data_IF_153220193247
#
_entry.id   IF_153220193247
#
_cell.length_a   1.000
_cell.length_b   1.000
_cell.length_c   1.000
_cell.angle_alpha   90.00
_cell.angle_beta   90.00
_cell.angle_gamma   90.00
#
_symmetry.space_group_name_H-M   'P 1'
#
loop_
_entity.id
_entity.type
_entity.pdbx_description
1 polymer ?
#
# COMPACT_ATOMS: atom_id res chain seq x y z
N UNK A 1 11.12 -36.55 28.44
CA UNK A 1 11.00 -35.08 28.28
C UNK A 1 12.15 -34.25 27.69
N UNK A 2 11.96 -34.30 26.57
CA UNK A 2 13.22 -33.30 25.77
C UNK A 2 13.43 -31.93 26.17
N UNK A 3 14.32 -31.75 26.48
CA UNK A 3 15.24 -30.43 26.68
C UNK A 3 14.70 -29.93 25.52
N UNK A 4 14.47 -29.02 24.75
CA UNK A 4 14.31 -28.24 23.47
C UNK A 4 15.22 -26.92 24.19
N UNK A 5 16.51 -26.91 23.59
CA UNK A 5 17.08 -25.96 23.39
C UNK A 5 16.79 -25.01 22.44
N UNK A 6 15.85 -24.37 22.36
CA UNK A 6 15.69 -23.10 21.29
C UNK A 6 16.70 -22.22 21.38
N UNK A 7 17.68 -22.16 21.01
CA UNK A 7 18.42 -20.98 20.28
C UNK A 7 17.42 -20.14 20.08
N UNK A 8 17.93 -18.38 20.68
CA UNK A 8 17.13 -17.60 20.14
C UNK A 8 17.22 -17.44 18.96
N UNK A 9 16.58 -16.71 18.16
CA UNK A 9 16.97 -16.38 17.03
C UNK A 9 18.05 -14.84 16.87
N UNK A 10 18.80 -15.32 15.64
CA UNK A 10 19.73 -13.79 15.71
C UNK A 10 18.74 -12.72 14.87
N UNK A 11 19.27 -11.62 15.06
CA UNK A 11 19.43 -10.69 14.41
C UNK A 11 18.67 -10.71 12.86
N UNK A 12 19.47 -11.71 12.08
CA UNK A 12 19.21 -11.70 10.89
C UNK A 12 17.92 -13.05 10.50
N UNK A 13 17.91 -13.73 11.41
CA UNK A 13 17.18 -14.20 11.49
C UNK A 13 15.65 -13.73 11.89
N UNK A 14 15.48 -12.60 12.32
CA UNK A 14 14.34 -11.92 13.02
C UNK A 14 13.80 -11.15 11.71
N UNK A 15 15.44 -10.22 10.83
CA UNK A 15 15.34 -9.42 9.79
C UNK A 15 14.21 -9.96 8.74
N UNK A 16 14.65 -11.73 8.06
CA UNK A 16 14.27 -12.16 7.20
C UNK A 16 12.72 -12.57 7.49
N UNK A 17 12.56 -13.01 8.46
CA UNK A 17 10.94 -13.20 8.89
C UNK A 17 9.95 -11.82 8.79
N UNK A 18 10.65 -10.83 9.42
CA UNK A 18 10.34 -9.89 9.38
C UNK A 18 9.66 -9.53 7.35
N UNK A 19 10.60 -9.58 6.87
CA UNK A 19 10.94 -9.42 5.09
C UNK A 19 9.90 -9.90 4.63
N UNK A 20 10.07 -11.28 4.72
CA UNK A 20 9.09 -12.53 4.76
C UNK A 20 7.52 -11.90 4.75
N UNK A 21 7.23 -11.81 6.21
CA UNK A 21 5.58 -10.89 6.44
C UNK A 21 5.68 -9.98 5.61
N UNK A 22 6.24 -8.56 5.25
CA UNK A 22 6.70 -7.87 4.35
C UNK A 22 6.08 -7.92 3.09
N UNK A 23 7.17 -9.01 2.31
CA UNK A 23 6.17 -10.08 0.77
C UNK A 23 4.66 -10.37 0.91
N UNK A 24 4.30 -11.11 2.16
CA UNK A 24 2.81 -11.68 2.48
C UNK A 24 1.78 -10.18 2.29
N UNK A 25 1.98 -9.43 3.20
CA UNK A 25 1.31 -8.12 3.32
C UNK A 25 1.44 -7.40 1.31
N UNK A 26 2.61 -7.09 0.90
CA UNK A 26 2.28 -7.03 -0.24
C UNK A 26 1.40 -7.54 -1.18
N UNK A 27 1.38 -8.86 -1.42
CA UNK A 27 1.17 -9.54 -2.19
C UNK A 27 -0.59 -9.12 -1.90
N UNK A 28 -0.71 -9.67 -0.36
CA UNK A 28 -2.05 -9.01 -0.44
C UNK A 28 -2.93 -7.56 -0.80
N UNK A 29 -1.97 -6.68 -0.24
CA UNK A 29 -2.49 -5.33 -1.07
C UNK A 29 -2.45 -5.20 -2.74
N UNK A 30 -1.61 -5.93 -3.31
CA UNK A 30 -1.76 -6.03 -4.47
C UNK A 30 -2.98 -6.52 -4.69
N UNK A 31 -3.52 -7.90 -4.30
CA UNK A 31 -5.10 -8.49 -4.49
C UNK A 31 -5.78 -7.55 -4.30
N UNK A 32 -6.33 -6.80 -3.65
CA UNK A 32 -6.74 -5.79 -3.29
C UNK A 32 -7.27 -4.50 -4.03
N UNK A 33 -5.69 -4.71 -4.58
CA UNK A 33 -5.87 -2.95 -5.61
C UNK A 33 -6.24 -3.42 -6.80
N UNK A 34 -6.08 -4.94 -6.95
CA UNK A 34 -6.24 -5.28 -8.39
C UNK A 34 -7.73 -5.96 -8.44
N UNK A 35 -8.49 -5.94 -7.28
CA UNK A 35 -9.65 -6.30 -7.25
C UNK A 35 -10.91 -5.14 -7.44
N UNK A 36 -9.90 -4.13 -6.58
CA UNK A 36 -10.98 -2.98 -7.15
C UNK A 36 -10.21 -2.40 -8.50
N UNK A 37 -9.79 -2.54 -9.01
CA UNK A 37 -9.22 -2.13 -10.13
C UNK A 37 -9.88 -2.95 -11.29
N UNK A 38 -10.30 -4.28 -11.45
CA UNK A 38 -10.95 -4.94 -12.13
C UNK A 38 -12.33 -4.48 -12.17
N UNK A 39 -13.24 -4.19 -11.01
CA UNK A 39 -14.58 -3.61 -10.53
C UNK A 39 -14.56 -2.91 -11.12
N UNK A 40 -13.85 -1.32 -11.39
CA UNK A 40 -13.84 -0.20 -11.66
C UNK A 40 -13.65 -0.10 -13.51
N UNK A 41 -13.01 -1.02 -13.66
CA UNK A 41 -12.47 -0.96 -15.12
C UNK A 41 -13.65 -2.10 -16.04
N UNK A 42 -14.65 -3.14 -15.09
CA UNK A 42 -15.51 -3.31 -15.73
C UNK A 42 -16.97 -2.49 -15.64
N UNK A 43 -17.06 -1.81 -14.99
CA UNK A 43 -18.21 -0.62 -14.44
C UNK A 43 -17.78 0.45 -15.61
N UNK A 44 -16.79 1.15 -15.77
CA UNK A 44 -16.38 2.28 -16.90
C UNK A 44 -16.50 1.90 -18.48
N UNK A 45 -16.57 0.50 -18.74
CA UNK A 45 -16.74 0.18 -20.23
C UNK A 45 -18.14 0.18 -20.22
N UNK A 46 -19.21 0.18 -19.18
CA UNK A 46 -20.78 0.31 -18.98
C UNK A 46 -21.13 1.51 -19.26
N UNK A 47 -20.24 2.67 -18.75
CA UNK A 47 -20.82 4.08 -18.39
C UNK A 47 -20.14 5.16 -19.55
N UNK A 48 -20.77 6.21 -19.32
CA UNK A 48 -20.34 7.58 -20.18
C UNK A 48 -18.73 8.23 -19.64
N UNK A 49 -18.64 8.53 -20.44
CA UNK A 49 -17.19 9.26 -19.49
C UNK A 49 -17.34 10.06 -18.65
N UNK A 50 -18.63 10.97 -18.19
CA UNK A 50 -18.50 11.26 -17.03
C UNK A 50 -18.99 10.60 -15.70
N UNK A 51 -19.37 9.79 -15.89
CA UNK A 51 -19.73 8.93 -14.98
C UNK A 51 -18.80 7.82 -14.55
N UNK A 52 -17.55 7.79 -15.46
CA UNK A 52 -16.21 6.93 -15.17
C UNK A 52 -15.56 7.42 -13.74
N UNK A 53 -15.33 5.81 -13.03
CA UNK A 53 -14.08 6.27 -11.65
C UNK A 53 -12.80 7.00 -12.46
N UNK A 54 -12.15 7.95 -11.32
CA UNK A 54 -11.42 8.38 -11.40
C UNK A 54 -10.47 8.42 -10.29
N UNK A 55 -10.79 7.53 -9.06
CA UNK A 55 -10.36 6.77 -8.32
C UNK A 55 -9.34 5.02 -8.61
N UNK A 56 -8.29 5.46 -7.70
CA UNK A 56 -7.36 3.73 -8.03
C UNK A 56 -6.57 3.71 -6.62
N UNK A 57 -6.20 2.49 -6.24
CA UNK A 57 -5.44 2.59 -4.87
C UNK A 57 -4.78 1.83 -5.78
N UNK A 58 -3.19 1.63 -4.98
CA UNK A 58 -2.43 0.86 -5.22
C UNK A 58 -1.14 0.95 -4.47
N UNK A 59 -0.60 -0.08 -4.31
CA UNK A 59 1.02 -0.32 -3.65
C UNK A 59 1.99 0.08 -4.65
N UNK A 60 2.98 0.52 -3.21
CA UNK A 60 4.22 1.08 -4.29
C UNK A 60 5.36 0.98 -3.29
N UNK A 61 6.28 -0.24 -3.76
CA UNK A 61 7.19 -0.67 -3.15
C UNK A 61 8.05 0.49 -2.80
N UNK A 62 8.78 0.76 -1.40
CA UNK A 62 10.24 1.12 -1.93
C UNK A 62 11.01 0.59 -0.32
N UNK A 63 12.19 -0.31 -1.04
CA UNK A 63 13.10 -0.74 -0.30
C UNK A 63 12.27 -1.72 0.83
N UNK A 64 13.28 -1.36 2.02
CA UNK A 64 12.64 -2.53 3.17
C UNK A 64 10.87 -2.16 3.35
N UNK A 65 10.00 -1.20 2.42
CA UNK A 65 8.84 -1.02 3.13
C UNK A 65 7.71 -1.00 1.62
N UNK A 66 6.70 -0.50 1.81
CA UNK A 66 5.58 -0.26 1.31
C UNK A 66 4.66 0.59 1.39
N UNK A 67 4.30 1.41 0.70
CA UNK A 67 3.48 2.68 0.64
C UNK A 67 2.18 1.92 -0.06
N UNK A 68 0.66 2.09 0.78
CA UNK A 68 -0.63 1.78 -0.55
C UNK A 68 -0.63 3.24 -0.46
N UNK A 69 -1.15 3.68 -2.05
CA UNK A 69 -1.77 5.24 -1.99
C UNK A 69 -3.41 4.44 -2.98
N UNK A 70 -3.82 6.41 -2.79
CA UNK A 70 -4.51 6.40 -3.61
C UNK A 70 -4.68 7.12 -4.49
N UNK A 71 -5.28 7.46 -5.31
CA UNK A 71 -4.84 8.31 -6.97
C UNK A 71 -5.34 8.87 -7.45
N UNK A 72 -5.71 9.86 -7.85
CA UNK A 72 -6.77 10.73 -8.86
C UNK A 72 -6.47 10.55 -10.08
N UNK A 73 -7.06 10.08 -10.84
CA UNK A 73 -6.61 10.85 -12.43
C UNK A 73 -7.46 11.42 -12.50
N UNK A 74 -6.03 12.38 -13.65
CA UNK A 74 -6.88 13.45 -14.74
C UNK A 74 -6.55 13.45 -16.10
N UNK A 75 -7.59 13.76 -16.99
CA UNK A 75 -7.24 13.77 -18.13
C UNK A 75 -6.95 15.38 -18.76
N UNK A 76 -5.74 15.50 -19.08
CA UNK A 76 -5.55 16.93 -20.08
C UNK A 76 -5.02 16.72 -21.23
N UNK A 77 -5.50 17.85 -21.81
CA UNK A 77 -5.11 17.80 -23.50
C UNK A 77 -6.54 17.38 -24.04
N UNK A 78 -6.84 17.86 -25.37
CA UNK A 78 -8.03 17.28 -26.34
C UNK A 78 -8.24 16.05 -27.13
N UNK A 79 -9.49 15.33 -26.88
CA UNK A 79 -9.41 14.13 -27.70
C UNK A 79 -9.29 14.40 -29.26
N UNK A 80 -9.89 15.30 -29.41
CA UNK A 80 -10.06 16.03 -30.87
C UNK A 80 -8.60 16.18 -30.90
N UNK A 81 -7.50 16.59 -30.49
CA UNK A 81 -6.74 16.57 -31.03
C UNK A 81 -5.42 15.66 -31.24
N UNK A 82 -5.84 14.90 -30.80
CA UNK A 82 -4.94 13.29 -30.29
C UNK A 82 -3.61 13.85 -28.93
N UNK A 83 -4.65 14.99 -28.17
CA UNK A 83 -3.29 15.58 -27.13
C UNK A 83 -3.81 15.22 -25.65
N UNK A 84 -4.27 13.91 -25.93
CA UNK A 84 -4.51 13.39 -24.27
C UNK A 84 -3.54 12.71 -23.55
N UNK A 85 -3.46 13.30 -22.60
CA UNK A 85 -2.80 12.41 -21.23
C UNK A 85 -2.98 12.62 -20.00
N UNK A 86 -3.05 11.07 -19.55
CA UNK A 86 -3.43 10.84 -18.20
C UNK A 86 -2.59 10.97 -17.14
N UNK A 87 -2.79 11.97 -16.30
CA UNK A 87 -2.09 12.25 -15.25
C UNK A 87 -2.39 11.23 -14.10
N UNK A 88 -1.66 10.53 -12.78
CA UNK A 88 -1.94 10.34 -11.51
C UNK A 88 -1.72 11.31 -10.27
N UNK A 89 -2.63 11.73 -9.83
CA UNK A 89 -2.47 12.81 -8.65
C UNK A 89 -2.99 11.58 -7.44
N UNK A 90 -1.41 12.05 -6.43
CA UNK A 90 -1.59 11.09 -5.66
C UNK A 90 -2.69 12.07 -4.23
N UNK A 91 -3.66 11.30 -3.68
CA UNK A 91 -4.29 11.74 -2.64
C UNK A 91 -3.30 11.61 -1.25
N UNK A 92 -3.42 12.79 -0.98
CA UNK A 92 -2.09 12.92 0.73
C UNK A 92 -3.01 12.47 2.03
N UNK A 93 -2.49 11.16 2.18
CA UNK A 93 -3.49 10.77 3.94
C UNK A 93 -2.84 11.58 4.75
N UNK A 94 -4.04 11.64 5.97
CA UNK A 94 -3.38 12.67 7.23
C UNK A 94 -2.38 11.84 8.17
N UNK A 95 -1.36 12.88 8.20
CA UNK A 95 -0.51 12.66 9.12
C UNK A 95 -0.61 11.62 10.37
N UNK A 96 0.50 10.81 11.14
CA UNK A 96 -0.26 9.69 11.84
C UNK A 96 -1.81 8.88 11.75
N UNK A 97 -2.14 8.57 10.78
CA UNK A 97 -2.87 7.88 10.17
C UNK A 97 -2.76 6.75 9.12
N UNK A 98 -2.96 5.42 10.19
CA UNK A 98 -2.98 4.42 8.86
C UNK A 98 -4.23 4.13 7.58
N UNK A 99 -5.39 5.09 7.73
CA UNK A 99 -6.41 5.18 6.31
C UNK A 99 -6.71 6.43 6.29
N UNK A 100 -7.04 6.85 5.03
CA UNK A 100 -7.38 8.11 4.65
C UNK A 100 -9.16 8.33 5.19
N UNK A 101 -9.33 9.21 5.07
CA UNK A 101 -10.35 10.22 5.81
C UNK A 101 -11.18 9.72 4.45
N UNK A 102 -12.48 8.68 4.88
CA UNK A 102 -13.56 8.28 3.69
C UNK A 102 -13.99 9.21 2.95
N UNK A 103 -14.50 10.85 3.58
CA UNK A 103 -14.91 11.85 2.56
C UNK A 103 -14.77 12.00 2.02
N UNK A 104 -12.96 12.25 1.92
CA UNK A 104 -12.04 12.63 1.11
C UNK A 104 -11.70 11.52 -0.08
N UNK A 105 -11.48 10.19 0.07
CA UNK A 105 -12.08 9.13 -0.97
C UNK A 105 -13.39 9.60 -1.83
N UNK A 106 -14.99 9.68 -0.75
CA UNK A 106 -16.12 9.95 -1.08
C UNK A 106 -16.23 10.95 -2.13
N UNK A 107 -15.89 11.85 -1.42
CA UNK A 107 -15.91 12.96 -2.43
C UNK A 107 -15.53 13.12 -4.09
N UNK A 108 -14.51 12.34 -4.32
CA UNK A 108 -13.95 11.77 -5.56
C UNK A 108 -14.77 10.64 -6.06
N UNK A 109 -15.17 9.70 -5.90
CA UNK A 109 -15.98 8.36 -5.86
C UNK A 109 -17.46 8.92 -6.86
N UNK A 110 -17.16 8.16 -8.02
CA UNK A 110 -18.65 7.66 -8.74
C UNK A 110 -19.77 7.53 -7.35
N UNK A 111 -20.84 7.54 -7.62
CA UNK A 111 -22.02 7.14 -7.02
C UNK A 111 -21.97 5.75 -6.97
N UNK A 112 -21.45 4.65 -7.55
CA UNK A 112 -21.64 3.36 -8.14
C UNK A 112 -20.91 2.95 -7.36
N UNK A 113 -19.46 3.03 -7.16
CA UNK A 113 -18.03 2.73 -6.68
C UNK A 113 -17.69 2.90 -4.74
N UNK A 114 -18.78 3.66 -4.00
CA UNK A 114 -18.99 4.07 -3.08
C UNK A 114 -18.59 3.13 -2.10
N UNK A 115 -19.13 1.86 -2.48
CA UNK A 115 -19.58 0.68 -1.59
C UNK A 115 -17.87 0.02 -1.67
N UNK A 116 -17.13 -0.12 -2.61
CA UNK A 116 -15.81 -0.75 -3.15
C UNK A 116 -14.79 -0.24 -2.53
N UNK A 117 -14.90 1.16 -2.77
CA UNK A 117 -14.11 2.48 -2.45
C UNK A 117 -14.02 1.95 -0.65
N UNK A 118 -15.12 2.06 -0.17
CA UNK A 118 -15.07 1.81 1.07
C UNK A 118 -14.39 0.71 2.09
N UNK A 119 -14.85 -0.71 0.80
CA UNK A 119 -14.65 -1.96 1.31
C UNK A 119 -12.93 -2.03 1.47
N UNK A 120 -12.38 -1.71 0.35
CA UNK A 120 -11.06 -1.20 0.17
C UNK A 120 -10.08 -0.85 0.76
N UNK A 121 -10.84 0.61 0.96
CA UNK A 121 -10.32 1.54 2.62
C UNK A 121 -9.92 0.35 3.64
N UNK A 122 -11.24 0.30 3.87
CA UNK A 122 -11.31 -0.69 5.33
C UNK A 122 -10.49 -1.95 5.40
N UNK A 123 -10.28 -2.60 4.67
CA UNK A 123 -9.32 -3.85 4.35
C UNK A 123 -7.63 -3.13 4.31
N UNK A 124 -7.30 -2.21 3.55
CA UNK A 124 -6.06 -1.79 3.50
C UNK A 124 -5.43 -1.32 4.53
N UNK A 125 -6.40 -0.53 5.83
CA UNK A 125 -5.83 -0.01 7.39
C UNK A 125 -5.11 -1.06 8.04
N UNK A 126 -5.42 -1.93 8.05
CA UNK A 126 -4.73 -3.02 8.74
C UNK A 126 -3.19 -3.12 8.76
N UNK A 127 -3.50 -3.36 7.31
CA UNK A 127 -2.29 -3.71 6.49
C UNK A 127 -1.29 -2.63 6.46
N UNK A 128 -1.83 -1.34 6.16
CA UNK A 128 -0.69 -0.07 6.12
C UNK A 128 -0.25 -0.11 8.21
N UNK A 129 -1.04 -0.75 8.52
CA UNK A 129 -0.38 -0.84 10.08
C UNK A 129 0.55 -1.33 10.41
N UNK A 130 0.29 -3.05 9.94
CA UNK A 130 1.09 -3.38 9.86
C UNK A 130 2.20 -3.77 9.59
N UNK A 131 2.78 -3.00 8.46
CA UNK A 131 3.45 -2.44 7.58
C UNK A 131 4.60 -1.26 8.14
N UNK A 132 3.88 -0.41 9.02
CA UNK A 132 4.24 0.64 9.28
C UNK A 132 5.14 -0.04 10.97
N UNK A 133 4.55 -0.65 11.73
CA UNK A 133 5.52 -1.39 12.40
C UNK A 133 6.53 -2.01 12.01
N UNK A 134 6.42 -3.46 10.94
CA UNK A 134 7.27 -4.06 10.62
C UNK A 134 8.81 -2.94 9.76
N UNK A 135 8.19 -2.13 9.45
CA UNK A 135 8.94 -1.08 8.89
C UNK A 135 10.46 -0.53 9.73
N UNK A 136 9.43 -0.01 11.17
CA UNK A 136 10.14 0.19 12.23
C UNK A 136 11.46 -0.85 13.06
N UNK A 137 11.19 -2.09 12.90
CA UNK A 137 11.57 -3.40 13.44
C UNK A 137 12.69 -3.81 12.97
N UNK A 138 12.26 -3.48 11.46
CA UNK A 138 13.42 -3.67 10.28
C UNK A 138 14.67 -2.40 10.80
N UNK A 139 13.70 -1.17 11.19
CA UNK A 139 14.90 -0.23 10.97
C UNK A 139 15.91 -0.43 12.27
N UNK A 140 15.11 -1.15 13.12
CA UNK A 140 15.65 -0.80 14.57
C UNK A 140 16.79 -2.03 14.70
N UNK A 141 16.67 -2.98 14.14
CA UNK A 141 17.25 -4.14 13.81
C UNK A 141 18.90 -4.41 12.97
N UNK A 142 18.59 -3.52 11.91
CA UNK A 142 19.35 -2.62 11.28
C UNK A 142 20.68 -2.16 11.90
N UNK A 143 20.28 -1.43 13.14
CA UNK A 143 20.90 -0.36 13.80
C UNK A 143 21.75 -1.22 14.60
N UNK A 144 21.02 -2.10 15.15
CA UNK A 144 21.63 -3.24 16.41
C UNK A 144 22.88 -3.96 15.37
N UNK A 145 22.49 -4.47 14.09
CA UNK A 145 23.29 -5.40 13.69
C UNK A 145 24.89 -4.54 13.14
N UNK A 146 24.19 -2.84 12.49
CA UNK A 146 25.55 -2.21 12.24
C UNK A 146 26.70 -1.99 13.62
N UNK A 147 25.65 -1.58 14.73
CA UNK A 147 26.30 -1.32 15.95
C UNK A 147 27.33 -2.50 16.47
N UNK A 148 27.01 -3.71 16.55
CA UNK A 148 27.87 -5.05 16.33
C UNK A 148 28.86 -4.96 15.67
N UNK A 149 28.62 -5.58 14.81
CA UNK A 149 29.48 -5.17 13.86
C UNK A 149 30.92 -4.15 13.77
N UNK A 150 31.14 -3.08 14.14
CA UNK A 150 31.52 -1.89 14.69
C UNK A 150 32.25 -2.44 15.77
N UNK A 151 31.78 -3.26 16.70
CA UNK A 151 32.36 -3.30 18.11
C UNK A 151 33.04 -4.63 17.94
N UNK A 152 32.91 -5.02 17.09
CA UNK A 152 33.94 -6.36 16.62
C UNK A 152 35.37 -6.22 16.09
N UNK A 153 34.89 -4.97 15.20
CA UNK A 153 36.19 -4.54 14.56
C UNK A 153 37.28 -3.68 15.42
N UNK A 154 37.05 -3.29 16.70
CA UNK A 154 37.99 -3.11 17.72
C UNK A 154 38.06 -3.87 18.61
#
# INVERSE_FOLDING_TARGET
MSNMNRKSPSVEDALDSLRFRLGDLLRNAEALCDQHFEFVMAQNKRRTWAERSILYARPRARDNTFAINWFEVRWYGANSSKTRRMEKKVIIKPKNKHGYNKETLLKRAQYWEVDMVTHVEEELIPIRKEVSFIAKAIGQLNHIENTCRLVQMN
#
